data_IF_785812438191
#
_entry.id   IF_785812438191
#
_cell.length_a   1.000
_cell.length_b   1.000
_cell.length_c   1.000
_cell.angle_alpha   90.00
_cell.angle_beta   90.00
_cell.angle_gamma   90.00
#
_symmetry.space_group_name_H-M   'P 1'
#
loop_
_entity.id
_entity.type
_entity.pdbx_description
1 polymer ?
#
# COMPACT_ATOMS: atom_id res chain seq x y z
N UNK A 1 -15.80 28.36 -26.97
CA UNK A 1 -15.01 27.93 -26.59
C UNK A 1 -15.51 26.88 -25.72
N UNK A 2 -15.28 25.71 -26.57
CA UNK A 2 -15.40 24.38 -26.20
C UNK A 2 -14.40 23.92 -25.29
N UNK A 3 -14.76 23.82 -23.90
CA UNK A 3 -13.53 23.19 -23.11
C UNK A 3 -13.45 21.46 -22.70
N UNK A 4 -12.86 20.89 -23.70
CA UNK A 4 -13.07 19.27 -24.17
C UNK A 4 -12.92 18.85 -22.51
N UNK A 5 -14.06 18.37 -22.06
CA UNK A 5 -13.94 16.74 -21.24
C UNK A 5 -13.92 16.15 -21.69
N UNK A 6 -12.19 15.60 -21.13
CA UNK A 6 -11.69 14.90 -20.89
C UNK A 6 -12.55 13.45 -20.28
N UNK A 7 -13.19 12.59 -21.16
CA UNK A 7 -13.63 11.38 -20.55
C UNK A 7 -12.44 10.17 -20.18
N UNK A 8 -11.87 10.48 -19.56
CA UNK A 8 -10.99 9.51 -19.29
C UNK A 8 -11.50 8.14 -18.81
N UNK A 9 -10.86 7.11 -19.73
CA UNK A 9 -11.22 5.57 -19.79
C UNK A 9 -10.82 4.79 -18.38
N UNK A 10 -11.92 4.08 -17.81
CA UNK A 10 -11.93 3.75 -16.86
C UNK A 10 -10.31 2.33 -16.86
N UNK A 11 -9.95 1.91 -17.53
CA UNK A 11 -8.29 1.33 -17.63
C UNK A 11 -7.16 2.12 -17.21
N UNK A 12 -7.65 3.35 -17.94
CA UNK A 12 -6.04 4.41 -17.78
C UNK A 12 -6.09 4.69 -15.74
N UNK A 13 -7.17 4.30 -14.96
CA UNK A 13 -6.90 4.88 -13.89
C UNK A 13 -5.92 4.32 -12.96
N UNK A 14 -5.56 2.59 -13.72
CA UNK A 14 -4.77 1.53 -12.64
C UNK A 14 -3.89 2.43 -13.07
N UNK A 15 -2.89 2.83 -13.89
CA UNK A 15 -2.02 2.81 -14.92
C UNK A 15 -1.71 4.44 -14.02
N UNK A 16 -2.34 5.47 -13.34
CA UNK A 16 -1.81 6.87 -12.87
C UNK A 16 -1.72 6.25 -11.53
N UNK A 17 -2.69 5.40 -10.33
CA UNK A 17 -2.31 5.14 -9.39
C UNK A 17 -0.82 3.86 -8.90
N UNK A 18 -0.19 2.96 -10.15
CA UNK A 18 0.99 2.73 -10.54
C UNK A 18 1.76 3.84 -10.74
N UNK A 19 1.51 5.21 -10.98
CA UNK A 19 2.86 6.16 -10.86
C UNK A 19 2.75 6.71 -9.75
N UNK A 20 1.35 6.73 -8.98
CA UNK A 20 1.96 7.70 -7.75
C UNK A 20 2.91 6.84 -6.55
N UNK A 21 2.78 5.93 -6.92
CA UNK A 21 3.73 4.83 -6.14
C UNK A 21 5.39 4.88 -6.55
N UNK A 22 5.56 5.51 -8.14
CA UNK A 22 6.74 5.41 -8.73
C UNK A 22 7.35 7.01 -8.34
N UNK A 23 6.21 7.84 -8.31
CA UNK A 23 6.72 9.17 -7.32
C UNK A 23 7.25 9.29 -6.55
N UNK A 24 6.98 7.96 -5.40
CA UNK A 24 7.79 8.51 -4.03
C UNK A 24 8.25 7.45 -3.81
N UNK A 25 9.36 6.70 -5.02
CA UNK A 25 10.33 5.71 -4.81
C UNK A 25 9.75 4.22 -4.62
N UNK A 26 8.54 3.64 -4.43
CA UNK A 26 8.09 2.68 -4.35
C UNK A 26 7.76 1.75 -5.54
N UNK A 27 8.30 0.83 -5.71
CA UNK A 27 8.03 -0.25 -6.63
C UNK A 27 6.67 -0.82 -6.56
N UNK A 28 6.11 -1.24 -8.08
CA UNK A 28 4.87 -1.73 -7.59
C UNK A 28 4.69 -2.97 -6.94
N UNK A 29 5.38 -3.79 -6.80
CA UNK A 29 5.48 -4.69 -5.69
C UNK A 29 5.72 -4.80 -3.95
N UNK A 30 5.95 -3.52 -3.76
CA UNK A 30 5.78 -2.46 -2.59
C UNK A 30 5.21 -1.97 -2.34
N UNK A 31 3.68 -1.41 -3.54
CA UNK A 31 2.50 -1.03 -3.11
C UNK A 31 1.46 -1.76 -3.15
N UNK A 32 2.12 -2.88 -3.94
CA UNK A 32 0.97 -4.21 -3.72
C UNK A 32 0.91 -4.53 -2.18
N UNK A 33 2.00 -4.98 -1.22
CA UNK A 33 2.04 -5.28 -0.18
C UNK A 33 1.33 -4.06 0.56
N UNK A 34 1.56 -3.01 0.44
CA UNK A 34 1.05 -1.52 1.45
C UNK A 34 -0.18 -1.51 0.99
N UNK A 35 -1.17 -1.95 -0.19
CA UNK A 35 -2.25 -2.47 -0.25
C UNK A 35 -3.38 -3.49 0.83
N UNK A 36 -2.72 -4.63 0.77
CA UNK A 36 -2.68 -5.55 1.54
C UNK A 36 -2.63 -5.87 2.65
N UNK A 37 -1.71 -5.00 3.25
CA UNK A 37 -1.60 -4.33 4.81
C UNK A 37 -2.91 -3.19 5.27
N UNK A 38 -3.12 -2.42 4.28
CA UNK A 38 -4.23 -1.39 4.64
C UNK A 38 -5.71 -2.38 4.40
N UNK A 39 -5.62 -3.63 3.94
CA UNK A 39 -6.97 -4.25 3.86
C UNK A 39 -6.67 -5.03 5.38
N UNK A 40 -5.49 -5.11 5.82
CA UNK A 40 -5.53 -5.75 7.38
C UNK A 40 -4.68 -7.31 6.78
N UNK A 41 -4.75 -7.68 5.84
CA UNK A 41 -4.08 -8.96 5.56
C UNK A 41 -2.70 -9.17 7.03
N UNK A 42 -2.33 -10.52 7.51
CA UNK A 42 -1.23 -10.77 7.86
C UNK A 42 -0.22 -11.10 6.69
N UNK A 43 1.23 -11.22 7.30
CA UNK A 43 2.26 -11.41 6.57
C UNK A 43 1.93 -12.67 5.75
N UNK A 44 1.41 -14.23 6.52
CA UNK A 44 1.20 -15.60 5.72
C UNK A 44 0.04 -15.31 5.00
N UNK A 45 -0.73 -14.39 5.26
CA UNK A 45 -1.77 -14.42 4.25
C UNK A 45 -1.49 -13.61 3.00
N UNK A 46 -0.54 -12.15 2.68
CA UNK A 46 0.05 -11.62 1.48
C UNK A 46 0.76 -13.08 1.23
N UNK A 47 1.71 -13.29 1.85
CA UNK A 47 2.35 -14.63 1.29
C UNK A 47 1.86 -15.27 -0.26
N UNK A 48 0.69 -15.78 0.69
CA UNK A 48 -0.18 -16.82 -0.35
C UNK A 48 -0.83 -16.02 -1.35
N UNK A 49 -1.37 -14.85 -1.04
CA UNK A 49 -2.08 -13.94 -2.05
C UNK A 49 -1.12 -13.58 -3.45
N UNK A 50 0.15 -13.14 -2.89
CA UNK A 50 0.86 -12.46 -3.96
C UNK A 50 1.90 -13.82 -4.42
N UNK A 51 1.92 -14.87 -4.21
CA UNK A 51 2.59 -16.00 -4.01
C UNK A 51 4.10 -15.84 -4.07
N UNK A 52 4.51 -15.20 -2.69
CA UNK A 52 5.72 -15.22 -2.24
C UNK A 52 5.80 -16.06 -0.97
N UNK A 53 7.75 -16.24 -0.69
CA UNK A 53 7.83 -16.68 0.67
C UNK A 53 7.63 -15.57 1.88
N UNK A 54 7.40 -16.01 3.01
CA UNK A 54 6.92 -15.78 4.38
C UNK A 54 8.29 -14.42 4.31
N UNK A 55 9.61 -14.64 3.79
CA UNK A 55 11.05 -13.63 4.00
C UNK A 55 10.58 -12.97 3.05
N UNK A 56 10.33 -13.28 1.86
CA UNK A 56 10.12 -11.76 0.83
C UNK A 56 9.71 -10.78 1.41
N UNK A 57 8.11 -11.19 1.75
CA UNK A 57 6.72 -10.43 2.42
C UNK A 57 7.67 -9.64 3.85
N UNK A 58 8.46 -10.14 4.56
CA UNK A 58 8.69 -9.38 5.54
C UNK A 58 10.27 -8.44 5.42
N UNK A 59 10.62 -8.67 3.93
CA UNK A 59 12.07 -7.91 3.45
C UNK A 59 10.92 -6.86 2.92
N UNK A 60 10.43 -6.56 2.22
CA UNK A 60 9.22 -5.93 1.59
C UNK A 60 8.88 -4.75 2.70
N UNK A 61 8.62 -5.38 3.38
CA UNK A 61 7.69 -4.59 4.75
C UNK A 61 8.72 -3.68 5.73
N UNK A 62 9.88 -4.20 5.65
CA UNK A 62 10.99 -3.63 6.19
C UNK A 62 11.90 -2.39 5.23
N UNK A 63 11.61 -2.56 3.95
CA UNK A 63 11.83 -1.46 3.12
C UNK A 63 10.51 -0.35 2.84
N UNK A 64 9.49 -0.62 3.05
CA UNK A 64 8.30 0.24 3.12
C UNK A 64 8.41 0.77 4.14
N UNK A 65 8.63 -0.10 5.88
CA UNK A 65 8.65 1.05 6.93
C UNK A 65 10.08 2.02 6.42
N UNK A 66 11.14 1.82 6.00
CA UNK A 66 12.06 2.78 5.90
C UNK A 66 11.79 3.55 5.15
N UNK A 67 11.33 3.59 3.79
CA UNK A 67 10.55 4.80 2.93
C UNK A 67 9.47 5.46 3.33
N UNK A 68 8.99 4.73 3.88
CA UNK A 68 7.97 5.59 5.18
C UNK A 68 8.42 6.42 5.94
N UNK A 69 9.69 6.29 6.41
CA UNK A 69 10.45 6.68 7.72
C UNK A 69 9.21 6.77 9.04
N UNK A 70 9.02 5.76 8.83
CA UNK A 70 8.04 5.04 10.03
C UNK A 70 8.92 4.78 11.58
N UNK A 71 10.22 4.53 11.39
CA UNK A 71 11.00 4.34 12.25
C UNK A 71 11.39 5.60 13.16
N UNK A 72 11.54 6.94 12.06
CA UNK A 72 12.26 8.27 12.75
C UNK A 72 11.13 8.80 13.25
N UNK A 73 9.71 8.40 13.23
CA UNK A 73 8.85 8.99 14.08
C UNK A 73 8.98 8.73 15.31
N UNK A 74 9.77 7.80 15.53
CA UNK A 74 10.37 7.42 16.96
C UNK A 74 11.65 7.83 17.42
N UNK A 75 12.06 9.47 16.58
CA UNK A 75 13.11 10.10 16.67
C UNK A 75 13.84 10.65 18.20
N UNK A 76 12.79 10.58 19.56
CA UNK A 76 13.37 10.24 20.80
C UNK A 76 13.48 8.91 20.96
N UNK A 77 14.98 8.56 21.93
CA UNK A 77 14.93 7.45 22.29
C UNK A 77 13.69 6.76 23.13
N UNK A 78 12.97 8.41 23.84
CA UNK A 78 11.86 7.76 24.58
C UNK A 78 10.47 7.50 23.84
N UNK A 79 10.80 7.59 22.85
CA UNK A 79 9.54 7.31 21.59
C UNK A 79 9.56 6.22 20.78
N UNK A 80 10.83 5.19 21.48
CA UNK A 80 10.87 3.34 20.75
C UNK A 80 9.64 2.88 20.97
N UNK A 81 9.11 2.25 20.48
CA UNK A 81 7.75 1.75 20.75
C UNK A 81 6.52 2.23 21.21
N UNK A 82 6.43 3.56 20.69
CA UNK A 82 5.26 4.70 20.62
C UNK A 82 4.22 4.28 19.53
N UNK A 83 4.81 4.14 18.64
CA UNK A 83 3.91 3.36 17.71
C UNK A 83 3.75 1.77 17.01
N UNK A 84 3.20 1.53 16.80
CA UNK A 84 3.12 0.21 16.04
C UNK A 84 3.48 0.93 14.30
N UNK A 85 4.58 -0.19 14.26
CA UNK A 85 4.92 0.42 12.87
C UNK A 85 4.44 -0.18 11.79
N UNK A 86 3.26 -1.22 11.55
CA UNK A 86 2.53 -1.49 10.48
C UNK A 86 1.05 -0.41 10.18
N UNK A 87 0.46 -0.20 11.41
CA UNK A 87 -0.84 0.59 11.62
C UNK A 87 -0.22 2.29 10.98
N UNK A 88 1.07 2.77 12.05
CA UNK A 88 1.78 3.72 11.23
C UNK A 88 2.00 4.02 9.80
N UNK A 89 2.29 2.93 9.35
CA UNK A 89 2.74 2.65 7.52
C UNK A 89 1.54 3.37 6.95
N UNK A 90 0.35 2.50 7.25
CA UNK A 90 -0.76 2.91 6.61
C UNK A 90 -1.43 4.40 7.09
N UNK A 91 -1.02 4.76 8.30
CA UNK A 91 -1.67 5.90 8.49
C UNK A 91 -0.55 7.08 7.38
N UNK A 92 0.68 7.19 7.48
CA UNK A 92 1.58 7.94 6.76
C UNK A 92 1.32 7.23 4.98
N UNK A 93 0.54 6.28 4.90
CA UNK A 93 0.54 6.21 3.40
C UNK A 93 -0.81 7.26 3.23
N UNK A 94 -2.03 7.16 3.82
CA UNK A 94 -2.61 8.04 3.74
C UNK A 94 -2.52 9.67 4.11
N UNK A 95 -1.55 10.16 4.73
CA UNK A 95 -1.55 11.40 5.26
C UNK A 95 -0.48 11.67 3.41
N UNK A 96 0.04 10.90 3.55
CA UNK A 96 1.10 11.35 1.96
C UNK A 96 0.38 11.01 0.64
N UNK A 97 -0.78 10.45 0.74
CA UNK A 97 -1.92 9.84 -0.50
C UNK A 97 -1.51 9.08 -1.34
N UNK A 98 -0.33 8.00 -0.57
CA UNK A 98 0.13 7.04 -1.48
C UNK A 98 -1.47 5.72 -1.43
N UNK A 99 -1.69 6.24 -0.48
CA UNK A 99 -2.93 5.20 -0.69
C UNK A 99 -4.88 6.53 -0.86
N UNK A 100 -5.68 5.61 -1.20
CA UNK A 100 -6.50 6.72 -1.34
C UNK A 100 -8.03 5.66 -1.29
N UNK A 101 -9.65 6.01 -1.32
CA UNK A 101 -10.76 5.60 -0.98
C UNK A 101 -10.84 4.63 -2.18
N UNK A 102 -10.71 5.28 -3.30
CA UNK A 102 -11.27 4.29 -4.45
C UNK A 102 -10.15 3.21 -5.20
N UNK A 103 -8.79 3.32 -4.45
CA UNK A 103 -7.78 2.15 -4.60
C UNK A 103 -8.06 1.01 -3.62
N UNK A 104 -8.59 1.70 -2.47
CA UNK A 104 -8.56 0.63 -1.20
C UNK A 104 -10.20 0.08 -1.55
N UNK A 105 -11.49 0.41 -1.95
CA UNK A 105 -12.20 -0.09 -2.23
C UNK A 105 -12.49 -0.79 -3.40
N UNK A 106 -11.58 -0.59 -4.66
CA UNK A 106 -11.39 -2.15 -5.35
C UNK A 106 -10.41 -3.15 -5.28
N UNK A 107 -9.52 -2.89 -4.34
CA UNK A 107 -8.24 -3.96 -3.47
C UNK A 107 -9.40 -4.58 -2.81
N UNK A 108 -10.39 -4.09 -2.04
CA UNK A 108 -11.26 -4.98 -1.24
C UNK A 108 -12.03 -5.88 -1.91
N UNK A 109 -12.79 -5.61 -2.90
CA UNK A 109 -13.56 -6.26 -3.80
C UNK A 109 -12.89 -7.47 -4.62
N UNK A 110 -11.55 -7.08 -4.74
CA UNK A 110 -10.78 -8.25 -5.41
C UNK A 110 -9.95 -9.00 -4.36
N UNK A 111 -10.05 -8.67 -3.12
CA UNK A 111 -9.83 -10.04 -1.95
C UNK A 111 -10.77 -10.31 -1.55
N UNK A 112 -11.92 -9.81 -1.89
CA UNK A 112 -13.34 -10.58 -1.09
C UNK A 112 -13.45 -11.97 -2.80
N UNK A 113 -13.21 -11.20 -3.88
CA UNK A 113 -13.36 -12.55 -4.94
C UNK A 113 -12.26 -13.29 -4.77
N UNK A 114 -10.54 -13.29 -3.98
CA UNK A 114 -10.07 -13.90 -3.69
C UNK A 114 -10.18 -15.06 -2.21
N UNK A 115 -10.40 -14.29 -1.82
CA UNK A 115 -10.93 -15.11 -0.21
C UNK A 115 -12.20 -16.02 -0.59
N UNK A 116 -13.29 -15.81 -1.44
CA UNK A 116 -14.44 -16.73 -1.87
C UNK A 116 -13.74 -17.84 -3.06
N UNK A 117 -12.80 -17.07 -4.03
CA UNK A 117 -11.86 -18.36 -4.62
C UNK A 117 -11.38 -19.49 -3.76
N UNK A 118 -11.85 -19.84 -2.54
CA UNK A 118 -11.02 -20.64 -1.40
C UNK A 118 -11.38 -21.71 -1.22
#
# INVERSE_FOLDING_TARGET
FIEAQCVIDREVRGLQEKSLGKAHGFTDSEYEILVDVALGLTDKAIARRRNLSLRSVQNRLQSLYEKLNVHQAAGDDEAEGRYNLRTRAVTVAFLRKLLNYSALERAERELAEWAGSR
#
